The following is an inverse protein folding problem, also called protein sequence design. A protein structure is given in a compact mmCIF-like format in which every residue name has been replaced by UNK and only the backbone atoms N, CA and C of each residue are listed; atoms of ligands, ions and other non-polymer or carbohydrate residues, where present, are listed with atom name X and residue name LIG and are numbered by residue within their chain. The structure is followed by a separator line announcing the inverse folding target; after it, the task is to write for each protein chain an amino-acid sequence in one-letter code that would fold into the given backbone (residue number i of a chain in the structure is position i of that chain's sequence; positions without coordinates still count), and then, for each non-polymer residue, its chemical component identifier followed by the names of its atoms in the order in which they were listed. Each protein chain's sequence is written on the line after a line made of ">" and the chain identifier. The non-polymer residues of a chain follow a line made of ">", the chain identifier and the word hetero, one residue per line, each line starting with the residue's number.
data_IF_808366755981
#
_entry.id   IF_808366755981
#
_cell.length_a   1.000
_cell.length_b   1.000
_cell.length_c   1.000
_cell.angle_alpha   90.00
_cell.angle_beta   90.00
_cell.angle_gamma   90.00
#
_symmetry.space_group_name_H-M   'P 1'
#
loop_
_entity.id
_entity.type
_entity.pdbx_description
1 polymer ?
#
# COMPACT_ATOMS: atom_id res chain seq x y z
N UNK A 1 14.54 4.97 0.63
CA UNK A 1 13.92 5.12 1.94
C UNK A 1 12.72 5.89 1.90
N UNK A 2 11.73 5.09 2.23
CA UNK A 2 10.84 6.30 2.56
C UNK A 2 11.02 7.25 3.34
N UNK A 3 10.32 8.77 2.91
CA UNK A 3 10.76 10.17 3.78
C UNK A 3 9.82 9.85 5.22
N UNK A 4 10.74 9.64 6.12
CA UNK A 4 9.68 9.38 7.58
C UNK A 4 8.90 10.82 8.05
N UNK A 5 9.25 11.85 7.06
CA UNK A 5 8.54 13.12 7.21
C UNK A 5 6.95 13.07 6.59
N UNK A 6 7.13 12.36 5.56
CA UNK A 6 6.18 12.12 4.53
C UNK A 6 5.48 10.92 5.11
N UNK A 7 5.79 9.84 5.54
CA UNK A 7 5.32 8.77 6.35
C UNK A 7 3.92 9.40 7.67
N UNK A 8 4.81 10.17 8.41
CA UNK A 8 4.57 10.89 9.27
C UNK A 8 3.38 11.83 8.98
N UNK A 9 3.41 12.88 8.20
CA UNK A 9 2.04 13.40 7.46
C UNK A 9 1.06 12.05 7.12
N UNK A 10 1.10 11.28 6.49
CA UNK A 10 0.18 10.19 6.05
C UNK A 10 -0.65 9.65 7.46
N UNK A 11 0.15 8.98 7.74
CA UNK A 11 -0.44 8.65 9.32
C UNK A 11 -1.48 9.77 10.51
N UNK A 12 -0.65 11.29 10.04
CA UNK A 12 -1.56 12.14 10.73
C UNK A 12 -2.84 12.00 9.94
N UNK A 13 -2.55 12.23 8.74
CA UNK A 13 -4.12 12.40 7.67
C UNK A 13 -5.29 10.86 8.31
N UNK A 14 -4.50 10.16 8.40
CA UNK A 14 -5.46 8.87 8.78
C UNK A 14 -5.72 9.10 9.66
N UNK A 15 -5.20 9.36 10.90
CA UNK A 15 -6.31 9.72 12.09
C UNK A 15 -7.00 11.08 12.17
N UNK A 16 -6.83 11.79 11.13
CA UNK A 16 -8.08 12.99 11.18
C UNK A 16 -8.85 12.28 10.39
N UNK A 17 -8.66 11.29 9.23
CA UNK A 17 -10.15 11.05 8.48
C UNK A 17 -10.87 10.09 9.75
N UNK A 18 -9.99 9.11 9.79
CA UNK A 18 -10.77 8.52 11.39
C UNK A 18 -11.33 9.35 12.18
N UNK A 19 -11.08 10.15 12.37
CA UNK A 19 -11.83 11.00 14.22
C UNK A 19 -12.65 11.63 13.15
N UNK A 20 -12.87 12.22 11.73
CA UNK A 20 -13.80 12.49 11.13
C UNK A 20 -14.88 11.50 10.46
N UNK A 21 -14.68 10.22 10.35
CA UNK A 21 -15.75 8.96 10.63
C UNK A 21 -15.94 8.11 11.38
N UNK A 22 -15.24 8.06 12.34
CA UNK A 22 -15.17 6.91 13.09
C UNK A 22 -14.79 5.30 12.52
N UNK A 23 -15.76 4.40 13.31
CA UNK A 23 -15.45 3.50 12.83
C UNK A 23 -16.16 2.40 11.47
N UNK A 24 -16.16 1.49 10.95
CA UNK A 24 -17.39 0.92 10.92
C UNK A 24 -17.69 1.06 8.73
N UNK A 25 -17.40 2.05 8.17
CA UNK A 25 -17.08 2.60 7.44
C UNK A 25 -16.46 1.64 6.12
N UNK A 26 -17.13 1.21 5.00
CA UNK A 26 -16.67 0.71 3.98
C UNK A 26 -15.08 1.13 4.02
N UNK A 27 -13.79 0.34 3.36
CA UNK A 27 -12.62 0.23 3.20
C UNK A 27 -12.75 1.81 2.01
N UNK A 28 -13.22 1.61 1.36
CA UNK A 28 -13.26 2.58 -0.21
C UNK A 28 -13.56 4.17 0.15
N UNK A 29 -14.65 4.54 1.69
CA UNK A 29 -14.44 5.72 1.84
C UNK A 29 -13.83 5.95 2.42
N UNK A 30 -12.98 5.57 3.54
CA UNK A 30 -11.58 5.81 3.97
C UNK A 30 -10.34 6.26 3.23
N UNK A 31 -10.24 4.91 2.07
CA UNK A 31 -9.09 5.36 1.02
C UNK A 31 -9.46 6.78 0.25
N UNK A 32 -10.44 6.88 -0.31
CA UNK A 32 -11.18 8.50 -0.80
C UNK A 32 -10.79 9.67 -0.19
N UNK A 33 -11.20 9.76 1.59
CA UNK A 33 -10.96 10.37 2.08
C UNK A 33 -9.56 11.08 2.13
N UNK A 34 -8.38 9.87 2.48
CA UNK A 34 -7.03 10.01 2.85
C UNK A 34 -6.60 10.36 1.35
N UNK A 35 -6.99 9.59 0.48
CA UNK A 35 -6.74 10.47 -1.07
C UNK A 35 -6.27 12.08 -1.34
N UNK A 36 -8.17 12.63 -0.69
CA UNK A 36 -8.22 13.75 -0.29
C UNK A 36 -7.46 14.71 0.61
N UNK A 37 -7.26 14.45 1.43
CA UNK A 37 -6.42 15.21 2.51
C UNK A 37 -4.79 14.83 1.85
N UNK A 38 -4.05 13.79 1.41
CA UNK A 38 -3.08 13.91 0.70
C UNK A 38 -2.64 15.41 -0.41
N UNK A 39 -4.13 14.94 -1.37
CA UNK A 39 -3.70 15.95 -2.67
C UNK A 39 -3.91 17.24 -1.93
N UNK A 40 -4.62 17.59 -1.12
CA UNK A 40 -4.91 18.99 -0.27
C UNK A 40 -3.75 19.64 0.04
N UNK A 41 -2.62 18.51 0.56
CA UNK A 41 -1.20 18.37 0.94
C UNK A 41 0.16 18.99 0.21
N UNK A 42 -0.65 18.47 -1.48
CA UNK A 42 0.09 18.67 -2.52
C UNK A 42 1.05 17.38 -2.52
N UNK A 43 0.75 16.34 -2.28
CA UNK A 43 1.00 15.09 -2.03
C UNK A 43 0.73 14.34 -3.44
N UNK A 44 1.65 14.10 -4.08
CA UNK A 44 1.22 13.47 -5.80
C UNK A 44 1.13 12.13 -5.17
N UNK A 45 -0.38 11.40 -5.10
CA UNK A 45 -0.56 10.07 -5.04
C UNK A 45 -1.83 9.54 -6.10
N UNK A 46 -1.98 8.42 -6.56
CA UNK A 46 -2.33 7.81 -7.64
C UNK A 46 -3.15 6.68 -6.52
N UNK A 47 -4.58 6.49 -6.82
CA UNK A 47 -5.58 5.60 -6.40
C UNK A 47 -5.85 4.50 -7.34
N UNK A 48 -5.31 2.94 -7.01
CA UNK A 48 -5.87 1.96 -7.40
C UNK A 48 -5.11 1.97 -8.71
N UNK A 49 -3.88 1.57 -8.37
CA UNK A 49 -2.91 1.84 -9.69
C UNK A 49 -2.41 0.23 -9.90
N UNK A 50 -2.59 -0.09 -11.14
CA UNK A 50 -2.44 -1.46 -12.05
C UNK A 50 -1.30 -1.79 -11.54
N UNK A 51 -0.72 -3.02 -10.94
CA UNK A 51 0.51 -3.13 -11.23
C UNK A 51 0.31 -4.89 -11.73
N UNK A 52 1.42 -5.35 -12.70
CA UNK A 52 1.00 -6.26 -13.64
C UNK A 52 2.06 -7.21 -12.84
N UNK A 53 1.46 -8.66 -12.07
CA UNK A 53 2.67 -9.77 -12.07
C UNK A 53 3.03 -10.53 -13.39
N UNK A 54 4.24 -10.83 -13.13
CA UNK A 54 4.62 -11.49 -14.72
C UNK A 54 5.43 -12.72 -14.09
N UNK A 55 5.36 -13.70 -14.84
CA UNK A 55 6.11 -14.86 -14.80
C UNK A 55 6.71 -15.52 -16.09
N UNK A 56 7.92 -15.46 -16.15
CA UNK A 56 8.34 -16.10 -17.90
C UNK A 56 7.50 -15.42 -18.61
N UNK A 57 8.01 -14.08 -18.75
CA UNK A 57 7.36 -12.56 -19.37
C UNK A 57 5.94 -12.57 -19.77
N UNK A 58 5.14 -13.47 -19.01
CA UNK A 58 3.90 -13.59 -18.94
C UNK A 58 3.15 -13.13 -17.89
N UNK A 59 1.96 -12.02 -18.01
CA UNK A 59 1.11 -11.77 -17.08
C UNK A 59 0.40 -13.17 -16.83
N UNK A 60 0.26 -13.28 -15.11
CA UNK A 60 -0.14 -14.23 -14.48
C UNK A 60 -0.93 -13.44 -13.01
N UNK A 61 -1.02 -12.01 -13.80
CA UNK A 61 -1.94 -11.46 -12.30
C UNK A 61 -2.15 -9.97 -12.70
N UNK A 62 -2.56 -9.66 -11.52
CA UNK A 62 -2.86 -7.76 -11.70
C UNK A 62 -3.14 -7.76 -10.30
N UNK A 63 -2.34 -6.57 -9.62
CA UNK A 63 -2.67 -6.01 -8.27
C UNK A 63 -2.59 -4.64 -8.47
N UNK A 64 -3.96 -4.18 -7.37
CA UNK A 64 -4.30 -2.81 -7.48
C UNK A 64 -3.80 -2.37 -6.59
N UNK A 65 -3.30 -1.49 -6.21
CA UNK A 65 -2.40 -0.87 -5.16
C UNK A 65 -3.46 0.59 -4.61
N UNK A 66 -3.78 0.57 -3.62
CA UNK A 66 -5.10 0.98 -3.30
C UNK A 66 -4.72 2.74 -3.29
N UNK A 67 -3.30 2.67 -2.91
CA UNK A 67 -2.59 4.52 -3.23
C UNK A 67 -1.20 4.38 -3.18
N UNK A 68 -1.38 4.66 -4.46
CA UNK A 68 0.76 5.34 -4.59
C UNK A 68 1.08 6.40 -4.34
N UNK A 69 1.96 7.05 -3.76
CA UNK A 69 2.71 7.92 -3.49
C UNK A 69 4.08 7.99 -3.53
N UNK A 70 3.99 8.97 -4.87
CA UNK A 70 5.28 9.12 -5.58
C UNK A 70 5.50 7.44 -6.38
N UNK A 71 7.13 7.54 -6.10
CA UNK A 71 7.72 6.30 -7.08
C UNK A 71 7.74 4.72 -5.81
N UNK A 72 7.70 5.06 -4.40
CA UNK A 72 8.28 4.28 -4.06
C UNK A 72 7.79 3.83 -2.45
N UNK A 73 6.48 4.40 -2.32
CA UNK A 73 5.59 3.84 -1.66
C UNK A 73 4.05 3.56 -1.69
N UNK A 74 3.55 2.37 -1.12
CA UNK A 74 2.28 1.97 -1.55
C UNK A 74 1.42 1.80 -0.16
N UNK A 75 -0.18 2.42 -0.16
CA UNK A 75 -0.62 2.72 0.87
C UNK A 75 -1.65 1.09 1.09
N UNK A 76 -1.81 0.71 1.89
CA UNK A 76 -3.27 -0.56 1.46
C UNK A 76 -4.06 -0.25 3.01
N UNK A 77 -5.11 -0.22 2.04
CA UNK A 77 -6.08 0.27 3.46
C UNK A 77 -6.98 -1.13 3.72
N UNK A 78 -6.94 -0.96 5.11
CA UNK A 78 -8.30 -2.22 5.73
C UNK A 78 -8.94 -1.23 6.47
N UNK A 79 -10.50 -1.97 6.45
CA UNK A 79 -11.53 -1.41 7.96
C UNK A 79 -11.62 -2.91 8.13
N UNK A 80 -10.87 -3.38 9.32
CA UNK A 80 -11.20 -4.56 10.11
C UNK A 80 -10.79 -4.09 11.30
N UNK A 81 -11.66 -5.11 12.42
CA UNK A 81 -11.86 -5.15 13.37
C UNK A 81 -10.55 -5.10 13.79
N UNK A 82 -9.36 -5.85 13.25
CA UNK A 82 -7.68 -6.08 14.39
C UNK A 82 -6.85 -6.71 12.88
N UNK A 83 -5.72 -5.89 12.04
CA UNK A 83 -5.27 -6.22 11.43
C UNK A 83 -4.76 -7.75 11.87
N UNK A 84 -4.26 -8.81 11.00
CA UNK A 84 -4.14 -9.95 11.18
C UNK A 84 -2.52 -9.89 10.14
N UNK A 85 -1.71 -11.69 10.40
CA UNK A 85 -0.47 -11.65 10.19
C UNK A 85 -1.01 -11.43 8.19
N UNK A 86 -1.84 -12.28 8.22
CA UNK A 86 -2.11 -12.78 6.45
C UNK A 86 -2.07 -11.01 5.43
N UNK A 87 -2.36 -10.48 6.15
CA UNK A 87 -2.33 -9.06 5.79
C UNK A 87 -1.24 -8.18 5.48
N UNK A 88 -0.44 -8.64 6.31
CA UNK A 88 1.04 -8.44 6.40
C UNK A 88 1.99 -8.72 5.38
N UNK A 89 1.54 -10.30 5.58
CA UNK A 89 2.84 -11.02 4.64
C UNK A 89 2.18 -10.63 3.18
N UNK A 90 0.69 -10.72 2.69
CA UNK A 90 0.44 -10.29 1.38
C UNK A 90 0.66 -9.35 0.59
N UNK A 91 0.91 -8.07 2.10
CA UNK A 91 1.75 -6.84 1.63
C UNK A 91 3.08 -6.84 1.04
N UNK A 92 3.69 -7.51 1.62
CA UNK A 92 5.26 -7.63 1.46
C UNK A 92 5.44 -8.84 0.53
N UNK A 93 4.39 -9.31 0.17
CA UNK A 93 4.30 -10.07 -1.30
C UNK A 93 4.02 -9.53 -2.75
N UNK A 94 3.19 -8.16 -2.47
CA UNK A 94 3.21 -7.21 -3.22
C UNK A 94 4.48 -6.37 -3.54
N UNK A 95 4.97 -6.42 -2.44
CA UNK A 95 6.14 -4.89 -2.89
C UNK A 95 7.06 -5.93 -3.13
N UNK A 96 7.47 -7.47 -3.14
CA UNK A 96 8.72 -7.83 -3.88
C UNK A 96 7.98 -8.45 -5.48
N UNK A 97 6.55 -8.41 -5.54
CA UNK A 97 6.56 -8.83 -6.63
C UNK A 97 6.36 -7.28 -7.69
N UNK A 98 6.28 -6.12 -7.18
CA UNK A 98 6.41 -4.55 -7.81
C UNK A 98 7.63 -4.05 -7.70
N UNK A 99 8.70 -4.44 -7.43
CA UNK A 99 10.16 -3.95 -6.79
C UNK A 99 9.90 -2.52 -6.01
N UNK A 100 8.78 -1.86 -5.54
CA UNK A 100 8.23 -1.27 -4.58
C UNK A 100 9.12 -1.34 -3.28
N UNK A 101 9.46 -0.43 -2.79
CA UNK A 101 10.47 -0.75 -1.34
C UNK A 101 9.78 -0.22 -0.15
N UNK A 102 8.96 0.12 -0.33
CA UNK A 102 8.02 1.28 1.07
C UNK A 102 6.52 1.12 1.19
N UNK A 103 5.66 0.23 1.99
CA UNK A 103 4.42 -0.05 2.25
C UNK A 103 4.17 0.48 3.28
N UNK A 104 2.52 1.18 3.56
CA UNK A 104 2.19 1.43 4.68
C UNK A 104 0.79 0.44 5.03
N UNK A 105 0.48 -0.15 5.97
CA UNK A 105 -0.79 -0.69 5.92
C UNK A 105 -0.96 0.02 6.96
N UNK A 106 -2.55 0.51 6.16
CA UNK A 106 -3.26 1.38 7.72
C UNK A 106 -5.01 0.64 7.50
N UNK A 107 -4.88 0.36 8.94
CA UNK A 107 -6.37 0.05 9.58
C UNK A 107 -7.70 0.99 10.06
N UNK A 108 -8.70 0.98 9.38
CA UNK A 108 -9.45 1.90 10.05
C UNK A 108 -10.09 1.16 10.76
N UNK A 109 -10.00 0.42 11.93
CA UNK A 109 -10.86 -0.22 12.38
C UNK A 109 -11.48 0.76 14.11
N UNK A 110 -11.42 0.07 15.06
CA UNK A 110 -12.12 0.57 16.18
C UNK A 110 -11.02 1.48 16.30
N UNK A 111 -9.85 1.56 16.13
CA UNK A 111 -8.61 2.74 16.41
C UNK A 111 -7.75 2.68 14.81
N UNK A 112 -6.99 3.42 14.96
CA UNK A 112 -6.05 3.50 14.03
C UNK A 112 -4.82 2.73 13.94
N UNK A 113 -5.00 1.48 13.03
CA UNK A 113 -3.59 0.53 13.44
C UNK A 113 -2.75 0.84 12.14
N UNK A 114 -1.39 1.13 12.24
CA UNK A 114 -0.14 1.14 11.13
C UNK A 114 0.91 0.18 11.24
N UNK A 115 1.14 -0.51 10.44
CA UNK A 115 2.41 -1.58 10.05
C UNK A 115 3.04 -0.71 8.99
N UNK A 116 4.38 -0.36 8.71
CA UNK A 116 5.60 -0.40 7.92
C UNK A 116 5.98 -1.20 7.51
N UNK A 117 6.04 -1.55 6.48
CA UNK A 117 6.71 -3.04 5.61
C UNK A 117 7.44 -2.82 4.42
N UNK A 118 7.95 -3.66 4.24
CA UNK A 118 9.45 -2.69 3.68
C UNK A 118 9.52 -4.42 2.69
N UNK A 119 9.90 -4.53 1.37
CA UNK A 119 10.52 -5.67 0.71
C UNK A 119 11.34 -6.59 0.83
N UNK A 120 11.22 -7.55 0.74
CA UNK A 120 11.85 -8.30 0.78
C UNK A 120 13.17 -9.11 -0.15
N UNK A 121 14.44 -8.88 0.30
CA UNK A 121 15.36 -9.43 -0.88
C UNK A 121 15.30 -10.91 -1.11
N UNK A 122 15.19 -11.33 -2.54
CA UNK A 122 15.07 -12.49 -2.43
C UNK A 122 16.44 -12.97 -4.03
N UNK A 123 16.61 -13.90 -3.77
CA UNK A 123 18.10 -14.37 -4.96
C UNK A 123 17.49 -14.35 -5.89
N UNK A 124 18.69 -14.00 -7.08
CA UNK A 124 18.59 -14.55 -8.59
C UNK A 124 18.38 -15.78 -8.60
N UNK A 125 16.96 -15.50 -9.75
CA UNK A 125 16.36 -16.87 -10.18
C UNK A 125 15.51 -17.74 -9.14
N UNK A 126 14.94 -16.70 -7.98
CA UNK A 126 13.74 -16.97 -7.59
C UNK A 126 12.56 -16.35 -7.87
N UNK A 127 11.23 -16.70 -7.70
CA UNK A 127 9.89 -16.20 -7.96
C UNK A 127 10.04 -14.34 -7.98
N UNK A 128 10.77 -13.89 -7.53
CA UNK A 128 10.68 -12.31 -7.48
C UNK A 128 11.71 -11.60 -9.21
N UNK A 129 12.93 -12.58 -9.51
CA UNK A 129 13.41 -12.45 -10.52
C UNK A 129 12.59 -12.38 -11.76
N UNK A 130 11.59 -13.36 -11.88
CA UNK A 130 10.94 -13.73 -12.81
C UNK A 130 9.77 -12.63 -12.94
N UNK A 131 9.19 -12.32 -11.51
CA UNK A 131 8.45 -10.87 -11.71
C UNK A 131 8.71 -9.72 -12.21
N UNK A 132 9.84 -9.75 -11.89
CA UNK A 132 10.71 -8.26 -11.89
C UNK A 132 10.60 -8.15 -14.06
N UNK A 133 11.08 -8.96 -14.48
CA UNK A 133 11.37 -9.21 -15.60
C UNK A 133 9.90 -8.89 -16.40
N UNK A 134 9.40 -7.89 -16.31
CA UNK A 134 8.38 -7.37 -17.10
C UNK A 134 8.11 -8.31 -18.31
N UNK A 135 7.36 -8.52 -19.35
CA UNK A 135 6.77 -9.06 -20.51
C UNK A 135 7.41 -7.82 -21.37
N UNK A 136 7.86 -8.07 -22.22
CA UNK A 136 7.78 -7.06 -23.96
C UNK A 136 6.77 -6.36 -24.24
#
# INVERSE_FOLDING_TARGET
>A
MADDTLTHKIIGYAYKVHKAFGTGFLEKIYENALRIELEKAGICVRQQQPIKVCYDGQVIGDYFADLCVGEDLIIEIKAVQALVKEHEAQLVNYLTATGVNNALLINFGPSVQVKRKFREYRPKGSLMNAILSPGP
#
